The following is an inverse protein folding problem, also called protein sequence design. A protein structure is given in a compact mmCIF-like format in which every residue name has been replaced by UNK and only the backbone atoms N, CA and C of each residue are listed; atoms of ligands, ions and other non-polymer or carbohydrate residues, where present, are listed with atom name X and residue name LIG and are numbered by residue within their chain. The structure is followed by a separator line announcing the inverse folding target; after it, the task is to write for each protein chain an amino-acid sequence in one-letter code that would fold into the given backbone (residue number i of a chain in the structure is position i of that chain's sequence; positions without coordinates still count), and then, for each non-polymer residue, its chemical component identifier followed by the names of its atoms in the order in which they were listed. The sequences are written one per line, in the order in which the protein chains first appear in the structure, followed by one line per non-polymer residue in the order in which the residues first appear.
data_IF_565839906996
#
_entry.id   IF_565839906996
#
_cell.length_a   1.000
_cell.length_b   1.000
_cell.length_c   1.000
_cell.angle_alpha   90.00
_cell.angle_beta   90.00
_cell.angle_gamma   90.00
#
_symmetry.space_group_name_H-M   'P 1'
#
loop_
_entity.id
_entity.type
_entity.pdbx_description
1 polymer ?
#
# COMPACT_ATOMS: atom_id res chain seq x y z
N UNK A 1 -12.52 59.25 -48.80
CA UNK A 1 -11.80 59.67 -47.61
C UNK A 1 -12.18 59.11 -46.08
N UNK A 2 -11.70 58.25 -45.99
CA UNK A 2 -11.79 57.36 -44.71
C UNK A 2 -11.53 58.27 -43.55
N UNK A 3 -11.77 58.66 -42.19
CA UNK A 3 -11.22 59.23 -41.34
C UNK A 3 -10.27 58.76 -40.58
N UNK A 4 -9.23 59.18 -40.02
CA UNK A 4 -8.28 58.69 -39.73
C UNK A 4 -8.48 57.83 -37.71
N UNK A 5 -9.58 58.36 -38.06
CA UNK A 5 -9.78 57.55 -36.30
C UNK A 5 -10.72 56.50 -36.74
N UNK A 6 -11.06 56.00 -38.05
CA UNK A 6 -11.52 54.43 -38.45
C UNK A 6 -10.57 53.56 -38.82
N UNK A 7 -9.36 54.14 -39.25
CA UNK A 7 -8.13 53.58 -40.03
C UNK A 7 -7.59 52.65 -38.21
N UNK A 8 -7.69 53.86 -37.34
CA UNK A 8 -7.06 53.47 -35.93
C UNK A 8 -8.24 52.09 -35.48
N UNK A 9 -9.25 52.45 -35.48
CA UNK A 9 -10.56 51.48 -34.75
C UNK A 9 -10.20 50.05 -36.03
N UNK A 10 -10.08 50.08 -37.14
CA UNK A 10 -9.57 48.68 -38.12
C UNK A 10 -8.27 48.27 -37.50
N UNK A 11 -6.73 48.89 -37.08
CA UNK A 11 -5.63 48.65 -36.96
C UNK A 11 -5.78 47.93 -35.24
N UNK A 12 -6.56 48.56 -34.10
CA UNK A 12 -7.13 47.51 -33.24
C UNK A 12 -7.75 46.60 -33.02
N UNK A 13 -8.94 46.65 -33.47
CA UNK A 13 -10.25 45.19 -33.90
C UNK A 13 -8.81 44.65 -34.27
N UNK A 14 -8.31 44.71 -35.09
CA UNK A 14 -7.06 43.36 -36.14
C UNK A 14 -6.10 42.49 -35.41
N UNK A 15 -5.83 43.84 -34.44
CA UNK A 15 -4.77 43.58 -33.24
C UNK A 15 -5.14 42.48 -32.51
N UNK A 16 -6.39 43.13 -32.21
CA UNK A 16 -7.21 42.19 -31.31
C UNK A 16 -7.94 40.30 -31.62
N UNK A 17 -8.02 40.68 -33.02
CA UNK A 17 -8.15 39.47 -33.63
C UNK A 17 -6.88 38.27 -34.01
N UNK A 18 -6.00 39.04 -33.60
CA UNK A 18 -4.44 38.08 -33.81
C UNK A 18 -4.20 38.11 -32.82
N UNK A 19 -4.37 38.48 -31.99
CA UNK A 19 -3.87 37.87 -29.98
C UNK A 19 -5.32 36.46 -29.37
N UNK A 20 -5.94 36.87 -30.20
CA UNK A 20 -7.29 36.13 -29.59
C UNK A 20 -6.83 34.94 -30.35
N UNK A 21 -6.02 34.70 -31.88
CA UNK A 21 -5.93 33.67 -32.57
C UNK A 21 -4.95 32.93 -31.57
N UNK A 22 -3.88 33.80 -31.22
CA UNK A 22 -2.71 32.42 -30.75
C UNK A 22 -2.69 31.84 -29.07
N UNK A 23 -4.10 32.16 -28.72
CA UNK A 23 -4.72 31.67 -27.24
C UNK A 23 -5.28 30.23 -27.82
N UNK A 24 -5.67 29.70 -28.91
CA UNK A 24 -6.21 28.43 -29.70
C UNK A 24 -5.19 27.67 -29.79
N UNK A 25 -3.77 27.96 -29.79
CA UNK A 25 -3.08 26.53 -29.98
C UNK A 25 -2.24 26.01 -28.95
N UNK A 26 -2.49 26.38 -27.87
CA UNK A 26 -1.62 25.65 -26.70
C UNK A 26 -2.03 24.37 -26.18
N UNK A 27 -2.67 24.14 -26.61
CA UNK A 27 -3.44 22.39 -26.37
C UNK A 27 -2.45 21.60 -27.53
N UNK A 28 -1.33 21.36 -27.22
CA UNK A 28 -0.74 20.26 -27.85
C UNK A 28 -1.47 19.05 -27.36
N UNK A 29 -2.44 18.11 -28.08
CA UNK A 29 -2.96 17.00 -27.17
C UNK A 29 -1.48 15.61 -27.53
N UNK A 30 -1.30 15.47 -25.93
CA UNK A 30 -0.58 14.44 -25.75
C UNK A 30 -1.03 13.47 -26.73
N UNK A 31 -0.26 12.85 -27.49
CA UNK A 31 0.05 12.17 -29.00
C UNK A 31 0.63 10.48 -28.14
N UNK A 32 0.71 10.25 -26.84
CA UNK A 32 1.45 9.18 -26.54
C UNK A 32 0.03 8.23 -25.96
N UNK A 33 0.31 6.95 -26.48
CA UNK A 33 -0.64 5.92 -25.82
C UNK A 33 -0.58 5.76 -24.64
N UNK A 34 -1.99 5.63 -24.40
CA UNK A 34 -1.95 5.44 -23.04
C UNK A 34 -0.76 4.18 -22.05
N UNK A 35 -0.77 4.15 -21.02
CA UNK A 35 -0.15 2.65 -20.30
C UNK A 35 -0.91 1.68 -20.35
N UNK A 36 -0.36 0.34 -20.72
CA UNK A 36 -1.89 -0.71 -21.08
C UNK A 36 -1.04 -2.40 -20.56
N UNK A 37 0.37 -1.90 -19.94
CA UNK A 37 0.86 -3.17 -19.28
C UNK A 37 0.88 -3.17 -18.08
N UNK A 38 -0.04 -4.19 -17.73
CA UNK A 38 -0.04 -4.72 -15.91
C UNK A 38 1.13 -5.30 -15.61
N UNK A 39 2.13 -4.44 -14.35
CA UNK A 39 2.46 -5.57 -13.70
C UNK A 39 1.88 -5.35 -12.30
N UNK A 40 1.79 -6.63 -11.86
CA UNK A 40 1.01 -6.90 -10.85
C UNK A 40 1.89 -8.12 -9.95
N UNK A 41 1.68 -8.65 -8.48
CA UNK A 41 2.41 -9.66 -8.09
C UNK A 41 2.14 -9.50 -6.56
N UNK A 42 2.81 -10.32 -5.00
CA UNK A 42 2.32 -9.85 -4.12
C UNK A 42 3.83 -9.52 -3.55
N UNK A 43 4.01 -9.17 -2.07
CA UNK A 43 5.11 -9.37 -1.24
C UNK A 43 4.46 -10.44 -0.54
N UNK A 44 5.95 -11.15 -0.87
CA UNK A 44 6.05 -12.57 0.23
C UNK A 44 6.92 -12.97 0.66
N UNK A 45 6.99 -13.80 1.84
CA UNK A 45 8.03 -14.56 2.58
C UNK A 45 7.86 -15.83 2.11
N UNK A 46 8.80 -16.53 1.59
CA UNK A 46 8.58 -18.36 1.23
C UNK A 46 7.40 -18.25 0.39
N UNK A 47 6.89 -17.65 -0.67
CA UNK A 47 5.64 -17.73 -1.13
C UNK A 47 4.19 -17.13 -0.84
N UNK A 48 4.04 -16.86 0.45
CA UNK A 48 3.03 -16.54 1.41
C UNK A 48 2.81 -15.24 1.38
N UNK A 49 1.97 -14.66 1.12
CA UNK A 49 1.68 -12.98 1.17
C UNK A 49 1.89 -12.34 2.42
N UNK A 50 2.12 -11.36 2.57
CA UNK A 50 2.38 -11.13 3.94
C UNK A 50 1.23 -9.81 3.39
N UNK A 51 0.46 -9.56 4.89
CA UNK A 51 -0.45 -8.95 5.05
C UNK A 51 0.08 -7.57 5.72
N UNK A 52 -0.27 -6.47 5.09
CA UNK A 52 0.00 -4.71 5.49
C UNK A 52 -1.02 -3.97 5.91
N UNK A 53 -1.26 -2.79 6.13
CA UNK A 53 -1.98 -2.17 6.33
C UNK A 53 -2.62 -1.36 4.74
N UNK A 54 -3.67 -1.22 4.35
CA UNK A 54 -3.63 -0.67 3.27
C UNK A 54 -3.16 0.74 2.87
N UNK A 55 -2.45 0.87 1.96
CA UNK A 55 -1.93 2.23 1.41
C UNK A 55 -0.63 2.47 2.38
N UNK A 56 -0.58 2.26 3.25
CA UNK A 56 1.09 2.64 4.04
C UNK A 56 2.18 2.06 3.42
N UNK A 57 2.20 0.70 2.92
CA UNK A 57 3.24 0.24 2.14
C UNK A 57 3.01 0.35 0.82
N UNK A 58 3.86 1.01 -0.16
CA UNK A 58 4.35 0.93 -1.70
C UNK A 58 5.90 0.71 -1.65
N UNK A 59 5.49 -0.26 -2.97
CA UNK A 59 6.17 -0.44 -3.70
C UNK A 59 6.44 1.23 -5.15
N UNK A 60 8.08 1.51 -5.44
CA UNK A 60 8.52 2.37 -6.16
C UNK A 60 8.71 1.87 -7.13
N UNK A 61 8.74 2.27 -8.73
CA UNK A 61 8.64 1.71 -9.77
C UNK A 61 9.61 3.27 -10.58
N UNK A 62 10.67 3.15 -11.18
CA UNK A 62 11.12 4.20 -11.71
C UNK A 62 11.69 3.65 -12.91
N UNK A 63 11.04 4.35 -13.87
CA UNK A 63 11.59 4.34 -15.50
C UNK A 63 12.22 5.34 -15.66
N UNK A 64 13.81 4.90 -16.07
CA UNK A 64 14.35 6.19 -17.01
C UNK A 64 13.83 5.87 -18.34
N UNK A 65 14.15 7.67 -18.89
CA UNK A 65 14.19 7.83 -20.46
C UNK A 65 12.45 8.72 -20.48
N UNK A 66 11.62 8.84 -19.54
CA UNK A 66 11.02 9.11 -19.67
C UNK A 66 10.65 10.44 -18.92
N UNK A 67 10.82 12.06 -19.64
CA UNK A 67 10.92 13.47 -18.96
C UNK A 67 11.87 12.95 -17.71
N UNK A 68 11.07 14.38 -16.73
CA UNK A 68 11.92 13.76 -15.84
C UNK A 68 11.67 12.56 -14.77
N UNK A 69 12.83 12.36 -13.79
CA UNK A 69 12.48 11.04 -13.27
C UNK A 69 11.94 11.03 -12.16
N UNK A 70 10.72 10.05 -12.38
CA UNK A 70 9.93 10.44 -10.76
C UNK A 70 9.83 8.94 -10.21
N UNK A 71 9.46 8.49 -9.01
CA UNK A 71 8.77 7.55 -9.12
C UNK A 71 7.20 7.24 -9.39
N UNK A 72 6.52 5.97 -9.87
CA UNK A 72 5.58 5.67 -9.68
C UNK A 72 4.96 4.35 -8.53
N UNK A 73 4.51 5.04 -7.69
CA UNK A 73 3.85 4.28 -6.35
C UNK A 73 3.47 3.36 -6.67
N UNK A 74 3.09 2.19 -6.14
CA UNK A 74 2.21 0.94 -6.51
C UNK A 74 1.78 0.45 -4.99
N UNK A 75 0.83 1.08 -4.68
CA UNK A 75 0.26 0.57 -3.42
C UNK A 75 0.12 -0.82 -3.14
N UNK A 76 0.77 -1.39 -1.95
CA UNK A 76 0.28 -2.74 -1.29
C UNK A 76 -0.76 -2.54 -0.92
N UNK A 77 -1.90 -3.89 -1.32
CA UNK A 77 -3.47 -4.14 -0.60
C UNK A 77 -3.15 -4.75 0.63
N UNK A 78 -3.95 -4.71 1.81
CA UNK A 78 -4.04 -5.38 3.25
C UNK A 78 -3.72 -7.12 2.34
N UNK A 79 -4.28 -7.54 1.33
CA UNK A 79 -3.67 -8.78 1.58
C UNK A 79 -2.13 -9.22 1.08
N UNK A 80 -1.42 -7.73 0.72
CA UNK A 80 -0.16 -8.39 0.61
C UNK A 80 0.07 -7.93 -1.05
N UNK A 81 -0.77 -7.85 -1.64
CA UNK A 81 -0.68 -7.68 -3.50
C UNK A 81 -0.31 -6.53 -4.01
N UNK A 82 0.00 -6.08 -5.34
CA UNK A 82 -0.01 -4.82 -5.72
C UNK A 82 -0.02 -4.60 -7.52
N UNK A 83 -0.36 -3.50 -7.57
CA UNK A 83 -0.91 -3.94 -9.34
C UNK A 83 -0.35 -2.49 -9.47
N UNK A 84 0.06 -2.24 -10.87
CA UNK A 84 0.59 -0.95 -11.35
C UNK A 84 0.62 -1.26 -13.10
N UNK A 85 -0.53 -0.05 -13.35
CA UNK A 85 -0.30 0.11 -15.03
C UNK A 85 0.65 0.95 -15.48
N UNK A 86 1.66 0.27 -16.58
CA UNK A 86 2.41 0.76 -17.09
C UNK A 86 2.97 1.14 -18.68
N UNK A 87 4.16 1.47 -19.04
CA UNK A 87 4.35 1.70 -20.22
C UNK A 87 5.01 0.30 -20.25
N UNK A 88 5.47 -0.28 -21.22
CA UNK A 88 6.29 -1.21 -21.73
C UNK A 88 7.99 -0.51 -21.34
N UNK A 89 8.53 -1.43 -20.91
CA UNK A 89 10.41 -0.75 -20.60
C UNK A 89 10.99 -1.39 -19.69
N UNK A 90 12.17 -0.69 -19.18
CA UNK A 90 12.65 -1.06 -17.67
C UNK A 90 12.67 -0.58 -17.07
N UNK A 91 12.00 -1.11 -15.72
CA UNK A 91 12.35 -0.52 -14.28
C UNK A 91 12.72 -0.82 -13.55
N UNK A 92 13.27 -0.15 -12.33
CA UNK A 92 14.07 -0.51 -11.15
C UNK A 92 13.04 -0.15 -10.12
N UNK A 93 12.49 -1.17 -9.09
CA UNK A 93 11.42 -1.50 -8.64
C UNK A 93 12.51 -1.65 -7.29
N UNK A 94 11.95 -0.80 -6.12
CA UNK A 94 12.22 -0.97 -4.80
C UNK A 94 11.04 -0.67 -3.73
N UNK A 95 11.51 -0.83 -2.47
CA UNK A 95 10.81 0.00 -0.87
C UNK A 95 11.57 1.27 -0.85
N UNK A 96 10.60 2.05 -0.27
CA UNK A 96 11.23 3.29 0.19
C UNK A 96 12.18 2.75 1.65
N UNK A 97 13.42 3.52 1.95
CA UNK A 97 13.51 2.84 3.47
C UNK A 97 12.93 3.00 4.48
N UNK A 98 12.88 2.44 5.25
CA UNK A 98 12.01 1.77 6.42
C UNK A 98 10.35 1.48 6.35
N UNK A 99 10.52 1.52 4.95
CA UNK A 99 8.60 0.85 4.84
C UNK A 99 8.52 -0.49 4.53
N UNK A 100 7.89 -1.26 5.34
CA UNK A 100 7.17 -2.27 4.90
C UNK A 100 8.07 -3.12 6.76
N UNK A 101 6.89 -3.88 7.17
CA UNK A 101 6.97 -4.91 8.60
C UNK A 101 8.03 -5.80 8.17
N UNK A 102 9.33 -5.26 7.12
CA UNK A 102 10.56 -6.54 6.60
C UNK A 102 11.63 -5.92 6.52
N UNK A 103 12.50 -6.66 6.03
CA UNK A 103 13.64 -6.32 5.27
C UNK A 103 13.42 -6.91 4.09
N UNK A 104 14.15 -5.69 3.12
CA UNK A 104 13.88 -6.04 1.80
C UNK A 104 15.31 -7.03 1.49
N UNK A 105 15.53 -8.06 0.59
CA UNK A 105 15.97 -8.90 0.07
C UNK A 105 17.46 -8.68 -0.56
N UNK A 106 18.49 -8.33 -0.15
CA UNK A 106 19.53 -7.72 -1.13
C UNK A 106 19.92 -8.95 -2.10
N UNK A 107 20.03 -8.82 -3.42
CA UNK A 107 20.71 -9.87 -4.39
C UNK A 107 21.98 -9.72 -4.39
N UNK A 108 22.65 -8.85 -4.55
CA UNK A 108 23.89 -8.79 -4.37
C UNK A 108 24.33 -7.50 -3.50
N UNK A 109 25.90 -7.59 -3.20
CA UNK A 109 26.21 -6.19 -2.65
C UNK A 109 26.25 -4.99 -3.43
N UNK A 110 25.51 -5.35 -4.68
CA UNK A 110 26.43 -3.98 -5.40
C UNK A 110 24.58 -3.16 -5.90
N UNK A 111 23.52 -4.22 -6.47
CA UNK A 111 22.07 -4.02 -5.53
C UNK A 111 21.54 -3.64 -4.99
N UNK A 112 22.00 -3.80 -4.02
CA UNK A 112 21.36 -3.70 -2.27
C UNK A 112 19.81 -4.35 -2.63
N UNK A 113 18.72 -3.81 -2.64
CA UNK A 113 17.28 -3.79 -2.61
C UNK A 113 16.57 -3.30 -3.65
N UNK A 114 17.52 -2.99 -5.20
CA UNK A 114 16.87 -3.05 -6.35
C UNK A 114 16.59 -4.30 -6.89
N UNK A 115 15.04 -4.67 -7.37
CA UNK A 115 14.78 -5.38 -8.53
C UNK A 115 14.68 -4.55 -9.82
N UNK A 116 15.46 -4.99 -10.95
CA UNK A 116 15.44 -4.87 -11.79
C UNK A 116 14.38 -5.56 -12.88
N UNK A 117 13.18 -4.75 -13.45
CA UNK A 117 12.32 -5.33 -14.18
C UNK A 117 12.16 -5.02 -15.52
N UNK A 118 12.08 -6.14 -16.64
CA UNK A 118 11.63 -5.31 -18.23
C UNK A 118 10.51 -5.82 -18.94
N UNK A 119 9.66 -5.12 -17.93
CA UNK A 119 7.83 -4.79 -18.50
C UNK A 119 7.77 -4.91 -20.22
N UNK A 120 7.16 -6.43 -20.62
CA UNK A 120 6.61 -6.60 -21.80
C UNK A 120 5.47 -7.10 -22.06
N UNK A 121 4.17 -5.91 -22.40
CA UNK A 121 2.81 -6.49 -21.97
C UNK A 121 2.52 -7.05 -20.36
N UNK A 122 1.39 -8.03 -20.09
CA UNK A 122 1.26 -7.76 -18.65
C UNK A 122 2.15 -8.96 -17.70
N UNK A 123 2.90 -8.93 -16.94
CA UNK A 123 3.78 -9.80 -16.29
C UNK A 123 3.01 -9.80 -14.40
N UNK A 124 2.97 -10.92 -14.15
CA UNK A 124 3.29 -11.20 -12.64
C UNK A 124 4.57 -11.20 -12.15
N UNK A 125 4.92 -10.46 -10.85
CA UNK A 125 6.08 -10.58 -10.21
C UNK A 125 5.77 -10.80 -8.81
N UNK A 126 6.22 -11.70 -8.04
CA UNK A 126 6.30 -11.74 -6.52
C UNK A 126 7.68 -11.32 -6.16
N UNK A 127 7.12 -10.24 -5.20
CA UNK A 127 8.57 -10.12 -4.26
C UNK A 127 8.96 -10.14 -2.79
N UNK A 128 10.30 -11.41 -2.89
CA UNK A 128 10.42 -11.90 -1.64
C UNK A 128 11.10 -11.05 -0.77
N UNK A 129 10.56 -10.61 0.65
CA UNK A 129 11.13 -10.24 1.48
C UNK A 129 11.48 -10.57 3.26
N UNK A 130 11.54 -10.32 3.90
CA UNK A 130 12.13 -10.94 4.99
C UNK A 130 11.85 -10.25 6.30
N UNK A 131 9.97 -11.02 6.72
CA UNK A 131 9.73 -10.14 7.27
C UNK A 131 10.19 -10.47 9.02
N UNK A 132 9.94 -9.54 10.29
CA UNK A 132 10.20 -9.78 11.41
C UNK A 132 9.75 -10.85 11.93
N UNK A 133 8.34 -10.93 11.81
CA UNK A 133 7.69 -11.55 12.38
C UNK A 133 6.85 -12.18 11.65
N UNK A 134 5.68 -13.58 11.20
CA UNK A 134 4.64 -13.98 10.35
C UNK A 134 3.42 -14.17 11.60
N UNK A 135 2.29 -13.97 11.41
CA UNK A 135 1.16 -14.56 12.20
C UNK A 135 0.87 -15.91 11.85
N UNK A 136 0.41 -16.57 12.76
CA UNK A 136 0.54 -18.06 12.32
C UNK A 136 -0.74 -18.53 13.31
N UNK A 137 -1.58 -19.25 12.37
CA UNK A 137 -2.75 -19.88 13.08
C UNK A 137 -3.74 -19.27 13.75
N UNK A 138 -3.72 -17.88 12.98
CA UNK A 138 -4.60 -16.97 13.77
C UNK A 138 -6.09 -17.11 13.78
N UNK A 139 -6.91 -17.90 14.59
CA UNK A 139 -8.49 -18.96 15.15
C UNK A 139 -9.18 -17.86 15.27
N UNK A 140 -10.32 -17.16 14.71
CA UNK A 140 -11.66 -16.18 15.06
C UNK A 140 -12.67 -16.61 15.48
N UNK A 141 -13.09 -16.23 16.66
CA UNK A 141 -14.55 -16.81 17.22
C UNK A 141 -15.68 -15.55 17.86
N UNK A 142 -16.59 -15.55 17.60
CA UNK A 142 -17.45 -14.57 18.38
C UNK A 142 -18.74 -15.46 19.08
N UNK A 143 -19.53 -14.29 19.46
CA UNK A 143 -20.54 -14.44 20.15
C UNK A 143 -20.92 -13.17 21.85
N UNK A 144 -21.60 -13.43 21.85
CA UNK A 144 -22.16 -12.79 22.95
C UNK A 144 -21.35 -11.11 22.71
N UNK A 145 -21.59 -10.69 21.40
CA UNK A 145 -20.98 -9.26 21.39
C UNK A 145 -19.29 -9.11 21.61
N UNK A 146 -18.71 -10.49 21.42
CA UNK A 146 -17.30 -10.32 21.72
C UNK A 146 -16.14 -11.02 20.63
N UNK A 147 -15.33 -10.51 20.03
CA UNK A 147 -14.33 -11.63 18.63
C UNK A 147 -13.21 -12.02 19.75
N UNK A 148 -13.14 -13.22 19.57
CA UNK A 148 -11.95 -13.53 20.36
C UNK A 148 -11.47 -14.07 19.25
N UNK A 149 -9.35 -13.95 19.49
CA UNK A 149 -8.87 -14.69 18.57
C UNK A 149 -7.36 -15.35 19.44
N UNK A 150 -6.93 -16.55 18.58
CA UNK A 150 -5.87 -17.79 19.40
C UNK A 150 -4.84 -17.38 18.32
N UNK A 151 -3.54 -17.17 18.28
CA UNK A 151 -2.61 -16.78 17.52
C UNK A 151 -1.41 -17.21 18.06
N UNK A 152 -0.22 -17.69 17.07
CA UNK A 152 1.27 -17.76 17.22
C UNK A 152 1.70 -16.49 16.32
N UNK A 153 2.92 -16.16 16.67
CA UNK A 153 4.09 -15.41 16.09
C UNK A 153 5.51 -15.78 15.95
N UNK A 154 5.66 -16.62 14.60
CA UNK A 154 6.67 -16.74 14.16
C UNK A 154 8.11 -15.74 13.97
N UNK A 155 8.44 -15.50 14.81
CA UNK A 155 10.01 -14.86 14.84
C UNK A 155 10.80 -15.29 13.94
N UNK A 156 10.83 -15.00 12.80
CA UNK A 156 11.87 -15.03 10.89
C UNK A 156 12.74 -14.35 11.54
N UNK A 157 13.60 -12.76 11.96
CA UNK A 157 14.95 -12.31 12.36
C UNK A 157 15.20 -12.58 13.68
N UNK A 158 16.36 -13.61 13.92
CA UNK A 158 16.85 -13.52 14.96
C UNK A 158 17.94 -13.47 15.31
N UNK A 159 18.84 -12.86 14.24
CA UNK A 159 20.27 -12.58 14.09
C UNK A 159 20.68 -11.10 14.66
N UNK A 160 21.39 -9.86 14.71
CA UNK A 160 21.68 -8.94 15.04
C UNK A 160 20.52 -7.84 14.35
N UNK A 161 19.34 -8.02 13.54
CA UNK A 161 19.01 -6.97 12.73
C UNK A 161 17.41 -7.57 13.24
N UNK A 162 17.59 -8.42 14.18
CA UNK A 162 16.17 -8.76 15.50
C UNK A 162 15.65 -7.56 16.04
N UNK A 163 14.27 -7.33 15.71
CA UNK A 163 13.23 -6.50 16.74
C UNK A 163 12.26 -6.91 17.63
N UNK A 164 11.88 -5.95 18.93
CA UNK A 164 11.08 -6.50 19.71
C UNK A 164 9.74 -6.22 19.34
N UNK A 165 9.08 -6.95 19.54
CA UNK A 165 7.37 -6.90 19.39
C UNK A 165 6.88 -5.52 20.29
N UNK A 166 6.24 -4.75 19.93
CA UNK A 166 6.03 -3.29 20.58
C UNK A 166 4.09 -3.66 21.27
N UNK A 167 3.57 -4.17 20.30
CA UNK A 167 2.50 -4.44 20.60
C UNK A 167 1.38 -5.38 19.90
N UNK A 168 0.59 -6.45 20.10
CA UNK A 168 -0.31 -7.24 19.19
C UNK A 168 -1.62 -6.81 19.19
N UNK A 169 -2.30 -6.35 18.14
CA UNK A 169 -3.04 -5.72 18.46
C UNK A 169 -4.36 -6.42 17.87
N UNK A 170 -5.26 -6.82 18.26
CA UNK A 170 -6.80 -6.50 17.46
C UNK A 170 -7.73 -6.09 17.29
N UNK A 171 -7.89 -5.87 15.86
CA UNK A 171 -8.72 -5.02 14.95
C UNK A 171 -10.32 -5.50 14.69
N UNK A 172 -11.29 -4.71 15.01
CA UNK A 172 -12.18 -4.73 14.82
C UNK A 172 -13.05 -3.98 13.90
N UNK A 173 -14.07 -4.28 12.52
CA UNK A 173 -14.61 -3.04 11.94
C UNK A 173 -15.83 -3.62 11.58
N UNK A 174 -17.12 -3.18 11.51
CA UNK A 174 -18.35 -3.21 10.29
C UNK A 174 -18.13 -3.60 9.17
N UNK A 175 -16.61 -3.23 8.57
CA UNK A 175 -16.49 -3.81 7.12
C UNK A 175 -15.23 -4.11 6.86
N UNK A 176 -14.47 -4.55 5.98
CA UNK A 176 -13.54 -5.55 5.53
C UNK A 176 -12.54 -4.55 5.50
N UNK A 177 -12.45 -3.74 5.59
CA UNK A 177 -11.30 -2.31 5.39
C UNK A 177 -11.20 -2.37 7.37
N UNK A 178 -10.45 -3.23 7.68
CA UNK A 178 -10.08 -3.18 9.05
C UNK A 178 -8.17 -3.24 9.30
N UNK A 179 -7.87 -1.31 9.78
CA UNK A 179 -6.66 -1.34 10.22
C UNK A 179 -6.89 -0.14 11.69
N UNK A 180 -5.67 0.19 11.64
CA UNK A 180 -5.46 1.29 12.32
C UNK A 180 -6.39 2.78 12.41
N UNK A 181 -6.68 2.91 11.40
CA UNK A 181 -7.48 4.11 11.46
C UNK A 181 -8.89 3.71 10.77
N UNK A 182 -9.47 2.43 10.63
CA UNK A 182 -10.50 1.80 10.62
C UNK A 182 -10.63 0.63 11.17
N UNK A 183 -11.26 1.09 12.72
CA UNK A 183 -11.59 0.48 13.72
C UNK A 183 -13.07 0.54 14.15
N UNK A 184 -13.68 0.23 14.54
CA UNK A 184 -15.14 0.31 16.03
C UNK A 184 -14.47 -0.05 16.72
N UNK A 185 -13.07 -1.03 16.86
CA UNK A 185 -12.87 -1.30 18.40
C UNK A 185 -11.50 -2.12 18.01
N UNK A 186 -10.71 -1.71 19.22
CA UNK A 186 -9.35 -2.63 19.43
C UNK A 186 -8.86 -2.97 20.52
N UNK A 187 -8.44 -3.95 20.84
CA UNK A 187 -7.69 -4.23 21.83
C UNK A 187 -6.25 -4.79 21.82
N UNK A 188 -5.33 -3.89 22.80
CA UNK A 188 -3.68 -4.23 22.41
C UNK A 188 -3.10 -5.05 23.40
N UNK A 189 -1.90 -5.91 23.21
CA UNK A 189 -1.25 -6.68 24.57
C UNK A 189 0.20 -5.81 24.39
N UNK A 190 0.68 -5.30 25.16
CA UNK A 190 1.77 -4.68 24.96
C UNK A 190 3.08 -5.83 24.65
N UNK A 191 4.01 -5.66 24.10
CA UNK A 191 4.97 -6.94 23.57
C UNK A 191 5.65 -6.97 24.87
N UNK A 192 6.07 -6.74 25.76
CA UNK A 192 5.99 -6.92 27.44
C UNK A 192 5.44 -8.18 27.98
N UNK A 193 3.88 -7.78 27.40
CA UNK A 193 3.30 -8.83 28.19
C UNK A 193 2.80 -9.75 27.16
N UNK A 194 3.25 -10.25 26.02
CA UNK A 194 3.30 -11.59 25.31
C UNK A 194 4.83 -12.35 25.74
N UNK A 195 3.84 -13.60 26.70
CA UNK A 195 5.25 -14.46 27.44
C UNK A 195 5.52 -15.33 26.91
N UNK A 196 4.67 -15.87 26.14
CA UNK A 196 4.76 -17.12 25.18
C UNK A 196 4.30 -16.64 23.25
N UNK A 197 5.17 -16.59 22.70
CA UNK A 197 4.90 -16.56 21.22
C UNK A 197 3.68 -18.13 20.36
N UNK A 198 3.84 -19.02 21.05
CA UNK A 198 2.78 -19.88 20.58
C UNK A 198 1.95 -19.68 21.43
N UNK A 199 1.25 -19.08 22.16
CA UNK A 199 0.04 -18.98 22.71
C UNK A 199 -0.49 -17.09 23.01
N UNK A 200 -1.16 -16.71 21.71
CA UNK A 200 -0.89 -15.19 22.31
C UNK A 200 -3.29 -15.07 21.88
N UNK A 201 -3.44 -14.49 23.02
CA UNK A 201 -5.14 -14.50 22.99
C UNK A 201 -5.64 -13.28 23.06
N UNK A 202 -6.63 -13.07 22.65
CA UNK A 202 -6.92 -11.40 22.71
C UNK A 202 -8.33 -11.58 22.72
N UNK A 203 -9.07 -10.55 23.45
CA UNK A 203 -10.85 -10.27 23.01
C UNK A 203 -11.06 -9.04 23.20
N UNK A 204 -12.06 -8.98 22.05
CA UNK A 204 -12.46 -7.37 21.78
C UNK A 204 -13.68 -7.32 21.68
N UNK A 205 -14.33 -6.09 22.81
CA UNK A 205 -15.95 -6.35 23.41
C UNK A 205 -16.38 -5.29 21.76
N UNK A 206 -17.30 -5.90 21.09
CA UNK A 206 -17.71 -4.89 20.06
C UNK A 206 -18.89 -4.27 20.87
N UNK A 207 -18.72 -3.02 20.23
CA UNK A 207 -19.84 -2.09 20.80
C UNK A 207 -20.95 -1.81 19.56
N UNK A 208 -22.09 -1.32 20.08
CA UNK A 208 -23.48 -1.27 19.55
C UNK A 208 -22.99 -0.62 18.05
N UNK A 209 -23.44 -1.42 16.79
CA UNK A 209 -23.18 -1.01 15.23
C UNK A 209 -24.83 -0.67 15.02
N UNK A 210 -24.60 0.52 14.27
CA UNK A 210 -25.75 0.79 13.65
C UNK A 210 -25.30 1.26 12.06
N UNK A 211 -26.19 0.99 11.21
CA UNK A 211 -27.48 -0.02 11.46
C UNK A 211 -26.77 -1.42 11.89
N UNK A 212 -28.04 -2.37 12.78
CA UNK A 212 -27.40 -3.45 13.38
C UNK A 212 -27.31 -4.80 12.55
N UNK A 213 -25.72 -5.17 12.87
CA UNK A 213 -25.00 -6.06 11.94
C UNK A 213 -24.90 -6.90 12.82
N UNK A 214 -25.21 -8.75 12.30
CA UNK A 214 -25.01 -10.06 13.38
C UNK A 214 -23.47 -10.60 13.16
N UNK A 215 -22.51 -9.79 12.61
CA UNK A 215 -20.81 -9.78 11.80
C UNK A 215 -20.12 -8.93 11.76
N UNK A 216 -19.24 -9.14 11.94
CA UNK A 216 -17.52 -8.07 11.78
C UNK A 216 -17.04 -8.39 11.56
N UNK A 217 -15.59 -8.02 10.59
CA UNK A 217 -14.50 -8.10 10.20
C UNK A 217 -13.69 -8.13 11.54
N UNK A 218 -12.51 -8.99 11.15
CA UNK A 218 -11.06 -8.66 12.36
C UNK A 218 -10.29 -8.92 12.26
N UNK A 219 -9.11 -8.57 12.44
CA UNK A 219 -7.46 -8.97 11.74
C UNK A 219 -6.78 -8.47 13.24
N UNK A 220 -5.77 -9.24 12.91
CA UNK A 220 -4.44 -9.03 13.92
C UNK A 220 -3.31 -8.33 13.51
N UNK A 221 -3.16 -7.38 14.23
CA UNK A 221 -1.75 -6.42 13.70
C UNK A 221 -0.77 -6.81 14.63
N UNK A 222 0.30 -6.85 14.42
CA UNK A 222 1.96 -7.00 15.42
C UNK A 222 2.66 -5.19 14.71
N UNK A 223 3.07 -4.86 15.63
CA UNK A 223 3.83 -3.37 15.83
C UNK A 223 5.07 -3.70 16.27
N UNK A 224 5.93 -3.82 15.44
CA UNK A 224 7.19 -4.14 15.50
C UNK A 224 7.81 -2.53 16.36
N UNK A 225 8.90 -2.86 16.94
CA UNK A 225 9.55 -1.92 17.59
C UNK A 225 10.49 -0.83 16.88
N UNK A 226 10.66 -0.01 16.46
CA UNK A 226 11.33 0.95 15.69
C UNK A 226 11.18 0.51 14.18
N UNK A 227 9.79 -0.12 13.65
CA UNK A 227 9.47 -0.43 12.43
C UNK A 227 7.78 0.33 12.27
N UNK A 228 7.87 1.59 11.29
CA UNK A 228 6.76 1.99 10.93
C UNK A 228 5.23 1.41 10.62
N UNK A 229 5.58 0.40 9.77
CA UNK A 229 4.66 -0.36 9.31
C UNK A 229 4.22 -1.89 10.13
N UNK A 230 2.70 -2.23 10.19
CA UNK A 230 2.45 -3.54 11.10
C UNK A 230 2.44 -4.90 10.02
N UNK A 231 2.90 -6.04 10.17
CA UNK A 231 2.68 -6.89 9.71
C UNK A 231 0.81 -7.47 10.44
N UNK A 232 0.17 -7.77 9.17
CA UNK A 232 -1.18 -8.42 9.88
C UNK A 232 -1.68 -9.66 9.41
N UNK A 233 -2.80 -10.57 10.05
CA UNK A 233 -3.22 -11.26 9.41
C UNK A 233 -4.05 -10.56 8.34
N UNK A 234 -4.58 -12.18 7.45
CA UNK A 234 -5.91 -11.76 6.93
C UNK A 234 -7.33 -11.09 7.70
N UNK A 235 -7.96 -10.81 7.02
CA UNK A 235 -8.90 -10.08 7.37
C UNK A 235 -10.59 -11.76 7.48
N UNK A 236 -11.13 -11.93 8.78
CA UNK A 236 -11.90 -12.81 8.95
C UNK A 236 -13.11 -12.23 9.31
N UNK A 237 -14.03 -12.64 9.04
CA UNK A 237 -15.84 -12.31 8.97
C UNK A 237 -16.01 -13.51 9.87
N UNK A 238 -16.41 -12.41 10.85
CA UNK A 238 -16.44 -13.10 12.53
C UNK A 238 -18.43 -12.99 12.67
N UNK A 239 -18.98 -13.75 13.25
CA UNK A 239 -20.40 -13.73 13.47
C UNK A 239 -20.54 -13.67 15.28
N UNK A 240 -21.25 -12.58 15.31
CA UNK A 240 -21.67 -12.44 16.58
C UNK A 240 -22.47 -12.97 17.62
#
# INVERSE_FOLDING_TARGET
MFKRKDIMKIRFQLFSLLALSVVFTSCEKDNFTAPKSVLSGNVVYKGEPIGVEYDQVRLQLWQPGFGKLAAIDAPVSQTGSYSAVLFDGNYKMVFPKGRGPFMTIQKDASAKDTLYVKLAGNQQLDVEVLPYYMIRNAQFSGGESKVNVALKLEKIITDVNAKAIERVSLYVNKTEFVARATNIVVTDVAGADVKDLNSINLTATVPAITPTQKYVFARVGVKIKDVEDMVFSPVQKVQL
#
